data_IF_673523585403
#
_entry.id   IF_673523585403
#
_cell.length_a   1.000
_cell.length_b   1.000
_cell.length_c   1.000
_cell.angle_alpha   90.00
_cell.angle_beta   90.00
_cell.angle_gamma   90.00
#
_symmetry.space_group_name_H-M   'P 1'
#
loop_
_entity.id
_entity.type
_entity.pdbx_description
1 polymer ?
#
# COMPACT_ATOMS: atom_id res chain seq x y z
N UNK A 1 -2.08 13.40 4.31
CA UNK A 1 -2.52 12.22 2.94
C UNK A 1 -4.15 11.59 4.36
N UNK A 2 -5.37 11.50 3.28
CA UNK A 2 -6.29 10.70 4.00
C UNK A 2 -6.74 9.51 3.14
N UNK A 3 -7.18 8.80 3.79
CA UNK A 3 -7.42 7.91 3.33
C UNK A 3 -9.28 7.01 2.98
N UNK A 4 -9.44 7.20 1.77
CA UNK A 4 -10.74 7.27 1.39
C UNK A 4 -11.04 6.27 1.51
N UNK A 5 -10.62 5.12 1.66
CA UNK A 5 -11.52 3.99 1.84
C UNK A 5 -11.89 3.94 3.32
N UNK A 6 -10.95 3.77 4.51
CA UNK A 6 -11.30 4.22 5.85
C UNK A 6 -11.93 5.20 5.98
N UNK A 7 -12.17 6.38 5.36
CA UNK A 7 -12.26 7.52 6.17
C UNK A 7 -11.83 8.72 7.05
N UNK A 8 -10.86 8.11 6.93
CA UNK A 8 -9.89 8.24 7.84
C UNK A 8 -8.37 8.60 7.47
N UNK A 9 -7.74 9.40 8.72
CA UNK A 9 -6.23 10.15 8.22
C UNK A 9 -4.94 8.91 8.25
N UNK A 10 -4.26 8.95 7.47
CA UNK A 10 -3.46 8.16 7.57
C UNK A 10 -2.29 8.14 9.21
N UNK A 11 -1.87 7.27 9.11
CA UNK A 11 -0.92 7.17 10.34
C UNK A 11 0.15 7.47 10.25
N UNK A 12 0.80 8.87 10.86
CA UNK A 12 2.00 9.37 10.59
C UNK A 12 3.50 8.77 9.65
N UNK A 13 3.36 7.77 10.41
CA UNK A 13 4.35 6.94 9.65
C UNK A 13 4.31 6.66 8.02
N UNK A 14 2.76 6.13 7.83
CA UNK A 14 2.53 5.57 6.54
C UNK A 14 2.29 6.56 6.01
N UNK A 15 1.64 7.79 6.20
CA UNK A 15 1.81 9.32 5.64
C UNK A 15 2.72 9.79 5.29
N UNK A 16 4.08 9.82 5.75
CA UNK A 16 5.81 10.19 5.47
C UNK A 16 6.32 9.00 4.13
N UNK A 17 5.79 7.68 4.23
CA UNK A 17 6.48 6.53 3.62
C UNK A 17 5.70 6.91 2.31
N UNK A 18 4.66 7.52 2.42
CA UNK A 18 4.24 7.49 1.03
C UNK A 18 3.88 8.43 0.09
N UNK A 19 4.22 9.83 1.01
CA UNK A 19 4.74 11.05 0.28
C UNK A 19 6.35 10.78 -0.14
N UNK A 20 7.04 10.39 0.71
CA UNK A 20 8.33 10.35 0.03
C UNK A 20 8.40 9.62 -0.92
N UNK A 21 7.60 8.14 -1.22
CA UNK A 21 7.77 6.62 -2.23
C UNK A 21 6.62 7.57 -3.49
N UNK A 22 5.54 8.48 -3.22
CA UNK A 22 4.78 8.16 -4.00
C UNK A 22 4.17 9.87 -4.70
N UNK A 23 4.74 10.57 -4.17
CA UNK A 23 4.73 12.48 -4.17
C UNK A 23 6.08 12.62 -4.57
N UNK A 24 7.37 12.63 -3.85
CA UNK A 24 8.44 12.65 -3.99
C UNK A 24 8.96 11.93 -4.69
N UNK A 25 8.82 10.87 -4.85
CA UNK A 25 9.37 9.73 -6.02
C UNK A 25 11.32 9.55 -5.35
N UNK A 26 11.04 9.71 -4.21
CA UNK A 26 12.68 9.21 -3.47
C UNK A 26 12.78 7.80 -3.57
N UNK A 27 13.99 7.23 -4.04
CA UNK A 27 14.57 6.09 -4.12
C UNK A 27 14.37 5.13 -3.21
N UNK A 28 13.71 3.81 -3.09
CA UNK A 28 13.31 2.74 -2.49
C UNK A 28 14.43 2.28 -2.07
N UNK A 29 14.41 2.24 -0.65
CA UNK A 29 15.34 0.96 0.11
C UNK A 29 15.10 -0.11 -0.36
N UNK A 30 16.00 -1.08 -0.83
CA UNK A 30 15.58 -2.42 -0.63
C UNK A 30 14.56 -2.99 -0.08
N UNK A 31 13.41 -3.64 -0.54
CA UNK A 31 12.43 -4.32 0.30
C UNK A 31 12.78 -5.61 0.75
N UNK A 32 12.47 -6.26 1.77
CA UNK A 32 12.14 -7.77 1.43
C UNK A 32 11.34 -8.36 0.76
N UNK A 33 11.70 -9.08 -0.13
CA UNK A 33 10.64 -10.40 -0.95
C UNK A 33 9.59 -11.13 0.26
N UNK A 34 8.57 -10.93 -0.36
CA UNK A 34 7.35 -11.43 0.76
C UNK A 34 7.20 -13.28 0.05
N UNK A 35 7.46 -14.12 0.46
CA UNK A 35 7.04 -15.60 0.08
C UNK A 35 5.67 -15.51 -0.64
N UNK A 36 4.67 -15.00 0.12
CA UNK A 36 3.09 -15.09 -0.17
C UNK A 36 2.57 -13.78 -0.47
N UNK A 37 1.89 -14.21 -1.65
CA UNK A 37 1.16 -12.51 -1.85
C UNK A 37 0.19 -12.03 -0.65
N UNK A 38 -0.29 -11.16 0.16
CA UNK A 38 -0.47 -10.92 1.16
C UNK A 38 -2.45 -10.60 0.61
N UNK A 39 -3.20 -11.09 1.83
CA UNK A 39 -4.36 -11.59 0.97
C UNK A 39 -5.62 -9.93 0.65
N UNK A 40 -6.38 -10.00 -0.11
CA UNK A 40 -7.12 -9.07 0.09
C UNK A 40 -6.81 -8.12 -1.56
N UNK A 41 -7.66 -6.56 -1.89
CA UNK A 41 -7.20 -5.85 -3.02
C UNK A 41 -6.39 -5.29 -2.51
N UNK A 42 -5.19 -4.85 -3.35
CA UNK A 42 -3.70 -3.29 -3.11
C UNK A 42 -4.08 -2.32 -4.01
N UNK A 43 -3.95 -1.39 -3.89
CA UNK A 43 -4.14 -0.40 -5.12
C UNK A 43 -2.91 0.89 -4.37
N UNK A 44 -2.21 1.12 -5.71
CA UNK A 44 -1.38 2.30 -5.84
C UNK A 44 -1.60 3.41 -4.92
N UNK A 45 -1.03 4.07 -3.40
CA UNK A 45 -1.44 5.18 -3.48
C UNK A 45 -0.91 6.78 -4.39
N UNK A 46 -0.09 5.87 -5.54
CA UNK A 46 -0.23 7.38 -6.01
C UNK A 46 -1.05 7.24 -7.72
N UNK A 47 -0.91 6.18 -8.38
CA UNK A 47 -1.84 5.62 -9.32
C UNK A 47 -3.52 5.56 -9.13
N UNK A 48 -4.11 5.36 -7.90
CA UNK A 48 -4.95 4.39 -7.74
C UNK A 48 -4.92 3.00 -8.50
N UNK A 49 -4.37 2.49 -9.48
CA UNK A 49 -4.30 1.35 -10.02
C UNK A 49 -3.78 0.05 -9.10
N UNK A 50 -4.67 -1.20 -9.36
CA UNK A 50 -4.47 -2.49 -8.78
C UNK A 50 -3.01 -2.71 -8.75
N UNK A 51 -2.36 -3.35 -7.53
CA UNK A 51 -1.02 -3.48 -7.43
C UNK A 51 -0.72 -5.27 -7.86
N UNK A 52 0.31 -5.38 -8.69
CA UNK A 52 0.31 -6.81 -9.14
C UNK A 52 1.37 -7.86 -7.87
N UNK A 53 1.31 -8.55 -7.57
CA UNK A 53 2.19 -9.57 -7.05
C UNK A 53 3.32 -10.52 -7.96
N UNK A 54 4.39 -9.92 -7.60
CA UNK A 54 5.18 -10.53 -8.80
C UNK A 54 6.74 -10.88 -8.23
N UNK A 55 7.47 -11.61 -8.31
CA UNK A 55 9.21 -11.25 -7.53
C UNK A 55 8.76 -11.57 -6.12
N UNK A 56 7.64 -11.64 -5.01
CA UNK A 56 7.54 -11.52 -3.83
C UNK A 56 7.35 -9.84 -3.23
N UNK A 57 6.89 -9.09 -4.62
CA UNK A 57 6.63 -7.61 -4.12
C UNK A 57 5.26 -7.37 -4.98
N UNK A 58 4.24 -6.48 -4.39
CA UNK A 58 3.40 -6.03 -4.61
C UNK A 58 3.51 -4.44 -5.32
N UNK A 59 3.52 -4.83 -6.47
CA UNK A 59 4.27 -3.38 -7.14
C UNK A 59 3.03 -3.05 -7.85
N UNK A 60 3.67 -1.41 -8.37
CA UNK A 60 2.60 -0.74 -9.21
C UNK A 60 3.03 -1.00 -10.41
N UNK A 61 2.26 -1.30 -11.57
CA UNK A 61 2.04 -1.59 -13.25
C UNK A 61 2.80 -0.65 -13.42
N UNK A 62 2.67 0.49 -13.03
CA UNK A 62 3.30 1.99 -13.87
C UNK A 62 4.55 2.67 -13.49
N UNK A 63 5.45 1.59 -12.25
CA UNK A 63 6.45 1.52 -11.79
C UNK A 63 6.56 2.78 -10.88
N UNK A 64 5.61 3.17 -9.97
CA UNK A 64 5.28 4.22 -8.82
C UNK A 64 6.10 3.55 -7.50
N UNK A 65 6.35 2.07 -7.56
CA UNK A 65 6.94 1.71 -6.75
C UNK A 65 5.78 0.47 -5.88
N UNK A 66 6.79 -0.39 -4.53
CA UNK A 66 6.58 -1.20 -3.97
C UNK A 66 5.75 -0.53 -2.17
N UNK A 67 4.67 -1.47 -2.27
CA UNK A 67 3.83 -1.15 -1.27
C UNK A 67 4.15 -2.52 -0.06
N UNK A 68 5.48 -3.20 -0.18
CA UNK A 68 5.79 -4.40 0.69
C UNK A 68 5.70 -4.16 1.95
N UNK A 69 6.74 -2.91 2.69
CA UNK A 69 7.12 -2.40 3.69
C UNK A 69 6.00 -2.12 4.54
N UNK A 70 5.09 -1.63 3.92
CA UNK A 70 3.95 -0.52 4.17
C UNK A 70 2.61 -1.52 4.21
N UNK A 71 2.40 -2.99 4.01
CA UNK A 71 1.72 -3.74 4.09
C UNK A 71 1.29 -4.03 5.58
N UNK A 72 2.23 -4.45 6.78
CA UNK A 72 2.02 -4.60 8.23
C UNK A 72 1.46 -3.01 8.61
N UNK A 73 1.63 -1.96 8.78
CA UNK A 73 1.02 -0.78 8.58
C UNK A 73 -0.37 -0.66 8.35
N UNK A 74 -0.80 -0.98 7.29
CA UNK A 74 -1.81 -0.89 6.39
C UNK A 74 -2.80 -2.25 7.01
N UNK A 75 -2.31 -3.04 7.54
CA UNK A 75 -3.51 -4.20 7.99
C UNK A 75 -3.66 -3.94 9.25
N UNK A 76 -2.42 -3.37 10.12
CA UNK A 76 -2.57 -3.57 12.02
C UNK A 76 -2.69 -1.82 11.97
N UNK A 77 -1.92 -0.75 11.44
CA UNK A 77 -1.82 0.63 12.28
C UNK A 77 -3.24 1.21 11.86
N UNK A 78 -3.54 1.15 10.17
CA UNK A 78 -4.40 1.39 9.17
C UNK A 78 -5.66 0.59 9.09
N UNK A 79 -6.21 -0.31 10.07
CA UNK A 79 -7.14 -1.48 9.49
C UNK A 79 -8.26 -0.73 9.54
N UNK A 80 -8.99 -1.36 8.34
CA UNK A 80 -10.03 -0.42 7.93
C UNK A 80 -11.09 -1.36 8.62
N UNK A 81 -12.15 -0.70 9.54
CA UNK A 81 -13.72 -1.77 10.10
C UNK A 81 -14.00 -2.70 8.33
N UNK A 82 -14.09 -3.54 8.50
CA UNK A 82 -14.27 -4.24 7.49
C UNK A 82 -15.90 -3.86 6.74
N UNK A 83 -15.75 -3.43 5.77
CA UNK A 83 -17.39 -2.69 4.94
C UNK A 83 -17.97 -3.82 4.76
N UNK A 84 -19.45 -4.35 5.20
CA UNK A 84 -20.04 -5.20 4.75
C UNK A 84 -19.77 -5.64 3.68
N UNK A 85 -19.86 -6.44 2.59
CA UNK A 85 -20.21 -6.70 1.23
C UNK A 85 -19.19 -6.68 0.48
N UNK A 86 -17.98 -6.00 1.03
CA UNK A 86 -16.68 -6.08 -0.35
C UNK A 86 -15.98 -7.19 -0.35
N UNK A 87 -16.52 -8.58 -0.49
CA UNK A 87 -15.59 -9.41 -1.28
C UNK A 87 -16.97 -9.96 -2.60
N UNK A 88 -15.85 -9.23 -3.17
CA UNK A 88 -16.28 -9.64 -4.66
C UNK A 88 -14.96 -9.42 -5.44
#
# INVERSE_FOLDING_TARGET
MYCEAGQMLLSKTLNARFQARFIDRVPEEPQLSRVNKPKGSWHCPGCGKRLKFAGGYLQCPDGHGSINDSVFDLNVLHAHDRIPGQDR
#
